data_IF_378928258710
#
_entry.id   IF_378928258710
#
_cell.length_a   1.000
_cell.length_b   1.000
_cell.length_c   1.000
_cell.angle_alpha   90.00
_cell.angle_beta   90.00
_cell.angle_gamma   90.00
#
_symmetry.space_group_name_H-M   'P 1'
#
loop_
_entity.id
_entity.type
_entity.pdbx_description
1 polymer ?
#
# COMPACT_ATOMS: atom_id res chain seq x y z
N UNK A 1 19.71 -22.19 -9.68
CA UNK A 1 19.04 -22.34 -7.95
C UNK A 1 18.39 -20.73 -7.19
N UNK A 2 17.17 -20.91 -8.13
CA UNK A 2 16.42 -19.89 -7.32
C UNK A 2 16.43 -19.67 -6.06
N UNK A 3 17.35 -18.95 -5.21
CA UNK A 3 17.35 -18.70 -3.81
C UNK A 3 15.83 -18.53 -3.21
N UNK A 4 14.81 -17.84 -3.87
CA UNK A 4 14.06 -17.63 -3.40
C UNK A 4 12.59 -17.95 -4.31
N UNK A 5 11.59 -18.71 -4.24
CA UNK A 5 10.87 -18.93 -4.65
C UNK A 5 9.80 -17.68 -4.81
N UNK A 6 9.75 -16.81 -6.04
CA UNK A 6 9.20 -15.68 -6.34
C UNK A 6 8.90 -15.82 -7.95
N UNK A 7 7.98 -15.67 -7.74
CA UNK A 7 6.51 -15.55 -9.05
C UNK A 7 6.72 -14.52 -9.80
N UNK A 8 7.93 -14.18 -10.30
CA UNK A 8 8.59 -13.17 -11.27
C UNK A 8 7.48 -13.21 -11.94
N UNK A 9 6.86 -13.93 -12.99
CA UNK A 9 6.35 -13.63 -13.99
C UNK A 9 4.73 -12.75 -13.74
N UNK A 10 3.91 -13.62 -12.35
CA UNK A 10 3.28 -12.87 -12.13
C UNK A 10 3.09 -11.17 -11.48
N UNK A 11 4.15 -10.84 -11.13
CA UNK A 11 4.80 -9.75 -10.41
C UNK A 11 4.46 -8.51 -11.51
N UNK A 12 4.23 -7.32 -10.95
CA UNK A 12 4.40 -6.58 -11.75
C UNK A 12 5.08 -6.30 -12.78
N UNK A 13 5.35 -5.86 -13.61
CA UNK A 13 6.65 -4.96 -14.42
C UNK A 13 6.44 -3.44 -14.04
N UNK A 14 7.51 -2.39 -13.85
CA UNK A 14 7.51 -1.11 -13.50
C UNK A 14 8.38 -0.56 -15.14
N UNK A 15 7.74 0.26 -15.84
CA UNK A 15 8.26 1.06 -16.89
C UNK A 15 9.07 2.61 -15.74
N UNK A 16 10.35 2.89 -16.04
CA UNK A 16 10.92 3.73 -15.38
C UNK A 16 10.43 5.18 -15.74
N UNK A 17 10.21 5.88 -14.79
CA UNK A 17 9.84 7.13 -15.49
C UNK A 17 8.00 7.66 -15.83
N UNK A 18 7.82 6.31 -15.64
CA UNK A 18 5.78 6.83 -15.86
C UNK A 18 5.43 7.78 -15.34
N UNK A 19 4.69 8.51 -16.64
CA UNK A 19 3.92 9.86 -16.45
C UNK A 19 1.99 9.12 -16.58
N UNK A 20 1.45 10.05 -16.01
CA UNK A 20 -0.09 9.49 -16.14
C UNK A 20 -0.23 10.98 -17.13
N UNK A 21 -0.98 10.44 -18.09
CA UNK A 21 -1.23 11.35 -19.83
C UNK A 21 -2.95 11.81 -19.59
N UNK A 22 -3.71 12.91 -18.68
CA UNK A 22 -4.58 13.34 -18.88
C UNK A 22 -4.49 14.89 -19.24
N UNK A 23 -5.77 15.63 -19.40
CA UNK A 23 -5.93 17.08 -19.44
C UNK A 23 -5.85 17.57 -18.30
N UNK A 24 -4.66 18.09 -17.98
CA UNK A 24 -4.64 18.59 -16.33
C UNK A 24 -5.19 19.66 -16.26
N UNK A 25 -5.73 20.73 -17.22
CA UNK A 25 -6.97 21.47 -16.89
C UNK A 25 -8.43 20.59 -16.41
N UNK A 26 -8.94 19.55 -16.42
CA UNK A 26 -10.00 18.94 -16.30
C UNK A 26 -9.82 17.87 -15.19
N UNK A 27 -9.10 17.66 -14.85
CA UNK A 27 -8.39 16.41 -13.25
C UNK A 27 -7.86 17.56 -12.61
N UNK A 28 -8.86 17.99 -11.08
CA UNK A 28 -8.14 18.73 -9.97
C UNK A 28 -8.19 18.02 -8.91
N UNK A 29 -7.39 18.25 -7.82
CA UNK A 29 -6.77 17.52 -6.53
C UNK A 29 -6.93 18.42 -5.82
N UNK A 30 -7.79 18.45 -4.75
CA UNK A 30 -8.37 19.60 -3.55
C UNK A 30 -7.58 18.76 -2.35
N UNK A 31 -6.05 19.35 -1.72
CA UNK A 31 -5.93 18.46 -0.37
C UNK A 31 -5.90 19.50 0.57
N UNK A 32 -6.81 18.78 1.33
CA UNK A 32 -7.14 20.06 2.75
C UNK A 32 -5.74 20.13 3.55
N UNK A 33 -5.69 21.50 4.00
CA UNK A 33 -4.87 21.96 4.36
C UNK A 33 -4.82 21.46 6.18
N UNK A 34 -6.40 21.22 6.78
CA UNK A 34 -6.26 20.54 8.01
C UNK A 34 -7.71 19.66 8.00
N UNK A 35 -7.75 18.75 8.67
CA UNK A 35 -8.30 17.43 8.70
C UNK A 35 -10.23 17.76 9.11
N UNK A 36 -10.25 18.91 10.64
CA UNK A 36 -11.18 19.65 10.59
C UNK A 36 -11.75 20.68 9.55
N UNK A 37 -11.07 20.91 8.96
CA UNK A 37 -11.78 21.81 8.00
C UNK A 37 -12.48 21.11 6.40
N UNK A 38 -11.31 19.91 6.19
CA UNK A 38 -11.68 18.95 5.46
C UNK A 38 -13.25 18.33 5.75
N UNK A 39 -13.33 17.84 7.12
CA UNK A 39 -14.11 17.50 7.24
C UNK A 39 -15.81 18.16 7.12
N UNK A 40 -15.52 19.45 7.69
CA UNK A 40 -16.72 20.35 7.62
C UNK A 40 -17.05 20.90 6.22
N UNK A 41 -16.06 21.21 5.37
CA UNK A 41 -16.18 20.88 3.79
C UNK A 41 -17.63 20.00 2.77
N UNK A 42 -16.30 19.13 3.15
CA UNK A 42 -17.43 17.73 3.26
C UNK A 42 -19.03 17.75 3.66
N UNK A 43 -19.44 18.01 4.74
CA UNK A 43 -20.38 18.17 5.48
C UNK A 43 -20.98 19.23 5.06
N UNK A 44 -20.49 20.64 4.37
CA UNK A 44 -21.53 21.39 4.32
C UNK A 44 -21.63 21.85 2.64
N UNK A 45 -20.82 20.96 1.96
CA UNK A 45 -20.80 20.41 0.57
C UNK A 45 -21.96 20.31 0.50
N UNK A 46 -22.84 20.58 -0.85
CA UNK A 46 -24.52 20.39 -0.78
C UNK A 46 -23.87 18.81 -1.80
N UNK A 47 -24.79 17.97 -1.45
CA UNK A 47 -24.63 16.62 -1.63
C UNK A 47 -24.86 16.60 -2.99
N UNK A 48 -24.44 16.49 -4.32
CA UNK A 48 -24.25 16.59 -5.71
C UNK A 48 -25.08 15.17 -6.45
N UNK A 49 -24.96 15.42 -7.65
CA UNK A 49 -26.01 13.95 -7.93
C UNK A 49 -24.68 13.01 -8.18
N UNK A 50 -23.57 13.39 -8.59
CA UNK A 50 -22.23 12.45 -9.02
C UNK A 50 -21.38 12.64 -7.92
N UNK A 51 -21.81 12.40 -6.53
CA UNK A 51 -20.99 11.64 -5.44
C UNK A 51 -19.94 11.00 -5.37
N UNK A 52 -18.81 10.26 -5.51
CA UNK A 52 -18.23 9.21 -5.35
C UNK A 52 -17.08 9.01 -4.35
N UNK A 53 -17.38 7.88 -3.64
CA UNK A 53 -16.33 7.72 -2.29
C UNK A 53 -15.89 6.36 -2.76
N UNK A 54 -14.64 6.57 -2.21
CA UNK A 54 -13.71 5.43 -2.82
C UNK A 54 -12.81 4.91 -1.46
N UNK A 55 -12.45 3.71 -1.56
CA UNK A 55 -11.40 3.34 -0.65
C UNK A 55 -10.97 1.98 -0.64
N UNK A 56 -10.28 1.46 -0.03
CA UNK A 56 -9.38 0.37 -0.15
C UNK A 56 -8.76 -0.14 1.10
N UNK A 57 -8.80 -1.86 1.52
CA UNK A 57 -8.80 -2.05 2.94
C UNK A 57 -8.21 -3.19 2.25
N UNK A 58 -7.18 -3.50 3.48
CA UNK A 58 -6.13 -4.91 3.71
C UNK A 58 -6.74 -5.42 5.23
N UNK A 59 -7.17 -6.68 4.90
CA UNK A 59 -7.46 -7.55 5.81
C UNK A 59 -6.45 -8.79 6.17
N UNK A 60 -6.78 -9.67 7.09
CA UNK A 60 -6.02 -10.76 7.08
C UNK A 60 -6.17 -11.78 6.32
N UNK A 61 -7.40 -11.80 5.65
CA UNK A 61 -7.98 -12.51 4.48
C UNK A 61 -8.12 -12.39 3.35
N UNK A 62 -7.39 -11.09 3.11
CA UNK A 62 -7.21 -10.46 1.19
C UNK A 62 -6.87 -8.77 1.43
N UNK A 63 -7.45 -8.25 0.57
CA UNK A 63 -6.90 -6.79 0.08
C UNK A 63 -7.92 -6.95 -1.60
N UNK A 64 -8.78 -5.60 -0.86
CA UNK A 64 -10.25 -5.36 -1.70
C UNK A 64 -10.09 -3.72 -1.67
N UNK A 65 -10.47 -3.36 -3.08
CA UNK A 65 -11.09 -1.73 -3.19
C UNK A 65 -12.39 -1.63 -3.84
N UNK A 66 -12.83 -0.71 -3.46
CA UNK A 66 -14.54 -0.19 -3.44
C UNK A 66 -15.04 1.54 -3.61
N UNK A 67 -15.91 1.43 -4.25
CA UNK A 67 -16.36 2.87 -4.53
C UNK A 67 -17.99 2.40 -4.52
N UNK A 68 -18.44 3.64 -4.24
CA UNK A 68 -19.85 4.08 -3.50
C UNK A 68 -20.28 5.20 -4.60
N UNK A 69 -21.35 5.07 -5.29
CA UNK A 69 -22.15 6.76 -6.03
C UNK A 69 -22.99 7.09 -4.41
N UNK A 70 -22.63 8.01 -4.18
CA UNK A 70 -24.00 8.67 -3.41
C UNK A 70 -24.58 10.07 -4.31
N UNK A 71 -26.03 10.03 -4.03
CA UNK A 71 -27.02 10.71 -4.74
C UNK A 71 -27.91 11.57 -3.80
N UNK A 72 -27.91 12.59 -3.33
CA UNK A 72 -29.01 12.92 -2.61
C UNK A 72 -28.77 12.36 -1.13
N UNK A 73 -27.42 11.95 -0.55
CA UNK A 73 -28.00 11.48 1.08
C UNK A 73 -28.28 9.79 1.18
N UNK A 74 -27.79 9.33 -0.43
CA UNK A 74 -28.04 8.00 -0.68
C UNK A 74 -27.40 7.14 -1.54
N UNK A 75 -26.98 5.95 -1.07
CA UNK A 75 -26.39 5.20 -1.50
C UNK A 75 -27.29 4.72 -3.18
N UNK A 76 -26.68 4.72 -3.88
CA UNK A 76 -27.43 4.48 -5.64
C UNK A 76 -26.70 3.33 -6.46
N UNK A 77 -25.37 3.51 -6.15
CA UNK A 77 -24.85 1.88 -7.05
C UNK A 77 -23.59 1.99 -5.40
N UNK A 78 -23.11 0.84 -5.91
CA UNK A 78 -21.44 0.11 -5.34
C UNK A 78 -20.43 -1.06 -6.44
N UNK A 79 -19.65 -0.66 -5.92
CA UNK A 79 -18.57 -1.40 -6.55
C UNK A 79 -17.69 -1.91 -5.78
N UNK A 80 -17.30 -3.32 -5.78
CA UNK A 80 -16.20 -3.80 -4.97
C UNK A 80 -14.92 -4.82 -5.59
N UNK A 81 -14.09 -5.03 -5.65
CA UNK A 81 -13.79 -6.05 -6.00
C UNK A 81 -11.90 -6.44 -5.22
N UNK A 82 -12.13 -7.85 -4.74
CA UNK A 82 -10.92 -8.82 -4.33
C UNK A 82 -9.69 -8.34 -4.99
N UNK A 83 -8.78 -7.75 -5.29
CA UNK A 83 -7.48 -8.06 -6.18
C UNK A 83 -6.17 -9.07 -5.54
N UNK A 84 -6.31 -9.18 -4.66
CA UNK A 84 -5.35 -9.95 -3.82
C UNK A 84 -4.83 -10.76 -2.47
N UNK A 85 -4.00 -10.98 -2.50
CA UNK A 85 -4.20 -11.94 -0.94
C UNK A 85 -2.82 -10.95 -0.26
N UNK A 86 -3.05 -10.64 1.27
CA UNK A 86 -2.32 -9.51 2.02
C UNK A 86 -0.79 -9.82 1.76
N UNK A 87 -0.05 -10.65 1.41
CA UNK A 87 1.46 -11.00 0.73
C UNK A 87 1.87 -10.74 -0.72
N UNK A 88 0.57 -10.27 -1.18
CA UNK A 88 0.28 -10.56 -3.03
C UNK A 88 0.11 -8.82 -3.31
N UNK A 89 -0.79 -7.97 -2.97
CA UNK A 89 -1.04 -6.59 -2.91
C UNK A 89 -0.67 -5.83 -1.54
N UNK A 90 -0.84 -4.59 -1.34
CA UNK A 90 -0.78 -3.74 -0.32
C UNK A 90 -2.40 -2.86 -0.22
N UNK A 91 -2.59 -2.02 0.52
CA UNK A 91 -3.65 -1.20 1.03
C UNK A 91 -3.49 0.19 -0.41
N UNK A 92 -2.66 -0.01 -0.81
CA UNK A 92 -2.77 1.35 -1.76
C UNK A 92 -2.59 0.51 -3.29
N UNK A 93 -2.71 -0.36 -3.75
CA UNK A 93 -3.46 -1.00 -4.77
C UNK A 93 -4.96 -1.11 -4.51
N UNK A 94 -5.40 -1.51 -3.39
CA UNK A 94 -6.47 -1.55 -2.88
C UNK A 94 -7.51 -0.50 -3.15
N UNK A 95 -6.85 0.78 -3.07
CA UNK A 95 -7.17 2.25 -2.62
C UNK A 95 -7.23 2.67 -4.69
N UNK A 96 -6.31 2.57 -5.11
CA UNK A 96 -6.63 2.59 -6.90
C UNK A 96 -7.11 1.13 -7.38
N UNK A 97 -7.27 0.62 -6.94
CA UNK A 97 -8.88 -0.11 -7.16
C UNK A 97 -10.20 0.13 -7.03
N UNK A 98 -10.29 1.07 -5.90
CA UNK A 98 -11.19 1.82 -5.33
C UNK A 98 -11.77 2.76 -6.74
N UNK A 99 -10.60 3.77 -6.60
CA UNK A 99 -10.58 4.92 -7.60
C UNK A 99 -11.14 4.29 -9.07
N UNK A 100 -10.79 3.63 -8.96
CA UNK A 100 -10.97 2.30 -10.60
C UNK A 100 -12.15 2.16 -10.89
N UNK A 101 -12.84 1.52 -9.64
CA UNK A 101 -14.21 0.97 -9.52
C UNK A 101 -15.31 2.73 -9.96
N UNK A 102 -14.73 3.59 -9.11
CA UNK A 102 -15.40 4.96 -9.28
C UNK A 102 -15.79 5.52 -10.76
N UNK A 103 -14.61 5.52 -10.80
CA UNK A 103 -15.10 5.33 -12.62
C UNK A 103 -15.54 4.74 -13.25
N UNK A 104 -15.47 3.83 -13.18
CA UNK A 104 -16.40 2.56 -13.69
C UNK A 104 -18.19 2.56 -13.20
N UNK A 105 -18.55 3.26 -12.20
CA UNK A 105 -19.62 3.64 -11.84
C UNK A 105 -20.27 4.86 -12.67
N UNK A 106 -18.95 5.89 -12.67
CA UNK A 106 -19.19 6.72 -13.68
C UNK A 106 -19.77 7.00 -14.79
N UNK A 107 -19.07 6.06 -15.83
CA UNK A 107 -18.77 5.36 -17.06
C UNK A 107 -19.81 4.80 -17.27
N UNK A 108 -20.94 3.66 -16.85
CA UNK A 108 -21.61 2.81 -17.03
C UNK A 108 -22.74 3.49 -16.58
N UNK A 109 -23.19 4.55 -15.51
CA UNK A 109 -24.36 5.35 -15.20
C UNK A 109 -24.17 6.83 -15.80
N UNK A 110 -23.63 7.08 -16.74
CA UNK A 110 -23.79 7.90 -17.89
C UNK A 110 -23.65 8.93 -17.65
N UNK A 111 -22.63 9.42 -16.58
CA UNK A 111 -22.45 10.83 -15.61
C UNK A 111 -21.98 11.52 -17.03
N UNK A 112 -22.02 13.11 -16.16
CA UNK A 112 -22.02 14.12 -17.23
C UNK A 112 -21.74 15.53 -16.44
N UNK A 113 -20.70 16.25 -17.01
CA UNK A 113 -19.85 17.28 -16.24
C UNK A 113 -19.33 17.04 -15.03
N UNK A 114 -19.10 17.41 -13.58
CA UNK A 114 -18.14 17.36 -12.50
C UNK A 114 -18.09 16.30 -12.35
N UNK A 115 -17.43 15.59 -12.16
CA UNK A 115 -17.41 14.65 -10.86
C UNK A 115 -17.08 14.95 -9.64
N UNK A 116 -17.20 14.45 -8.55
CA UNK A 116 -16.97 14.54 -7.27
C UNK A 116 -16.45 13.40 -6.58
N UNK A 117 -14.80 13.21 -7.11
CA UNK A 117 -14.22 11.80 -6.21
C UNK A 117 -13.30 11.86 -4.66
N UNK A 118 -14.14 11.68 -3.42
CA UNK A 118 -13.55 11.58 -2.42
C UNK A 118 -12.40 10.30 -1.86
N UNK A 119 -11.40 10.47 -1.45
CA UNK A 119 -10.62 9.05 -0.79
C UNK A 119 -9.96 9.77 0.18
N UNK A 120 -9.47 9.04 0.80
CA UNK A 120 -8.50 9.31 2.58
C UNK A 120 -7.01 9.30 1.70
N UNK A 121 -6.64 8.23 1.13
CA UNK A 121 -5.62 7.98 0.79
C UNK A 121 -4.52 9.31 0.09
N UNK A 122 -3.96 10.47 0.49
CA UNK A 122 -2.79 11.31 0.28
C UNK A 122 -1.93 11.14 -0.85
N UNK A 123 -1.45 9.79 -0.61
CA UNK A 123 -0.09 8.93 -1.86
C UNK A 123 -0.83 8.97 -2.68
N UNK A 124 -1.90 8.59 -3.07
CA UNK A 124 -2.56 8.70 -4.48
C UNK A 124 -2.97 10.09 -4.85
N UNK A 125 -3.67 10.98 -4.31
CA UNK A 125 -3.79 12.38 -4.42
C UNK A 125 -2.58 13.31 -4.97
N UNK A 126 -1.48 12.37 -4.57
CA UNK A 126 -0.42 13.16 -4.71
C UNK A 126 0.29 12.62 -5.97
N UNK A 127 0.04 11.49 -6.40
CA UNK A 127 0.45 10.68 -7.29
C UNK A 127 -0.42 11.19 -8.63
N UNK A 128 -1.24 11.77 -8.08
CA UNK A 128 -2.01 12.42 -10.00
C UNK A 128 -1.51 13.58 -9.68
N UNK A 129 -1.32 14.25 -8.60
CA UNK A 129 -0.89 15.67 -8.64
C UNK A 129 0.60 15.90 -9.26
N UNK A 130 1.07 15.15 -8.96
CA UNK A 130 2.66 14.97 -9.95
C UNK A 130 2.89 14.28 -10.75
N UNK A 131 1.78 13.39 -11.63
CA UNK A 131 1.83 12.33 -12.75
C UNK A 131 2.92 11.42 -12.49
N UNK A 132 3.24 11.04 -11.39
CA UNK A 132 4.63 10.06 -11.79
C UNK A 132 4.20 8.69 -10.99
N UNK A 133 3.38 7.73 -11.53
CA UNK A 133 3.09 6.59 -11.36
C UNK A 133 4.46 5.47 -11.05
N UNK A 134 5.17 5.43 -10.00
CA UNK A 134 6.26 4.99 -9.64
C UNK A 134 6.28 3.36 -9.23
N UNK A 135 4.86 2.86 -8.65
CA UNK A 135 4.26 1.58 -8.81
C UNK A 135 2.55 1.64 -8.86
N UNK A 136 2.29 0.36 -9.22
CA UNK A 136 0.71 -0.02 -9.25
C UNK A 136 0.24 0.96 -10.79
N UNK A 137 1.22 1.01 -11.79
CA UNK A 137 1.44 1.04 -13.19
C UNK A 137 0.20 0.68 -13.93
N UNK A 138 -0.02 -0.74 -13.75
CA UNK A 138 -1.38 -1.85 -13.98
C UNK A 138 -2.69 -1.12 -13.69
N UNK A 139 -3.03 -0.58 -12.61
CA UNK A 139 -3.84 -0.38 -12.07
C UNK A 139 -4.01 1.71 -12.25
N UNK A 140 -2.74 2.10 -12.59
CA UNK A 140 -2.75 3.66 -12.99
C UNK A 140 -2.82 3.38 -14.55
N UNK A 141 -3.02 2.68 -15.30
CA UNK A 141 -3.21 2.88 -16.75
C UNK A 141 -4.43 2.62 -17.00
N UNK A 142 -5.28 1.90 -16.43
CA UNK A 142 -6.63 1.73 -16.08
C UNK A 142 -7.26 2.60 -15.63
N UNK A 143 -6.75 3.24 -14.67
CA UNK A 143 -7.78 4.16 -13.92
C UNK A 143 -7.44 5.33 -15.24
N UNK A 144 -6.45 5.70 -15.79
CA UNK A 144 -5.91 6.85 -16.47
C UNK A 144 -6.95 6.72 -18.13
N UNK A 145 -6.79 5.45 -18.52
CA UNK A 145 -7.60 4.95 -19.68
C UNK A 145 -9.42 5.29 -19.21
N UNK A 146 -9.87 5.48 -18.21
CA UNK A 146 -11.42 5.33 -17.89
C UNK A 146 -11.14 6.93 -17.76
N UNK A 147 -10.43 8.05 -17.22
CA UNK A 147 -10.21 9.33 -17.16
C UNK A 147 -10.40 9.46 -18.65
N UNK A 148 -9.64 9.36 -19.07
CA UNK A 148 -9.56 9.72 -20.58
C UNK A 148 -10.65 9.60 -21.41
N UNK A 149 -11.65 8.28 -21.36
CA UNK A 149 -12.50 8.15 -21.82
C UNK A 149 -13.73 8.80 -21.55
N UNK A 150 -13.97 9.27 -19.76
CA UNK A 150 -14.98 10.36 -19.53
C UNK A 150 -14.54 11.57 -19.79
N UNK A 151 -13.54 12.12 -20.14
CA UNK A 151 -13.11 13.35 -20.53
C UNK A 151 -13.44 13.69 -21.99
N UNK A 152 -13.72 12.21 -22.78
CA UNK A 152 -13.63 12.50 -24.24
C UNK A 152 -15.10 12.21 -24.51
N UNK A 153 -15.97 12.00 -24.05
CA UNK A 153 -17.48 12.04 -23.93
C UNK A 153 -18.02 13.18 -23.88
N UNK A 154 -17.61 14.30 -23.23
CA UNK A 154 -18.40 15.81 -23.37
C UNK A 154 -16.44 16.98 -23.05
N UNK A 155 -16.86 18.22 -23.53
CA UNK A 155 -16.16 18.89 -23.26
C UNK A 155 -16.38 19.82 -21.41
N UNK A 156 -17.37 19.81 -20.99
CA UNK A 156 -17.68 19.65 -19.98
C UNK A 156 -17.30 19.23 -18.85
N UNK A 157 -16.95 17.62 -19.22
CA UNK A 157 -16.89 16.69 -18.05
C UNK A 157 -15.25 17.06 -17.58
N UNK A 158 -15.54 17.35 -16.18
CA UNK A 158 -13.97 17.72 -14.96
C UNK A 158 -14.02 16.20 -14.31
N UNK A 159 -13.23 16.40 -13.59
CA UNK A 159 -13.18 15.17 -12.54
C UNK A 159 -12.09 16.02 -11.17
N UNK A 160 -13.30 15.84 -9.89
CA UNK A 160 -12.27 16.49 -9.24
C UNK A 160 -12.41 15.62 -7.82
N UNK A 161 -11.05 15.31 -7.41
CA UNK A 161 -10.34 14.43 -6.51
C UNK A 161 -10.23 15.08 -5.08
N UNK A 162 -10.81 14.90 -4.11
CA UNK A 162 -10.90 15.73 -2.73
C UNK A 162 -10.35 14.59 -1.66
N UNK A 163 -9.88 15.04 -0.75
CA UNK A 163 -9.46 14.35 0.76
C UNK A 163 -10.51 14.77 1.13
N UNK A 164 -10.49 13.35 2.04
CA UNK A 164 -11.81 12.96 2.93
C UNK A 164 -11.06 12.45 4.15
N UNK A 165 -11.46 13.00 5.26
CA UNK A 165 -10.51 11.93 6.39
C UNK A 165 -11.43 10.81 6.35
N UNK A 166 -10.39 9.55 6.61
CA UNK A 166 -10.94 8.30 7.00
C UNK A 166 -11.54 7.94 8.19
N UNK A 167 -12.39 7.58 8.47
CA UNK A 167 -13.32 7.11 10.18
C UNK A 167 -13.88 8.38 10.46
N UNK A 168 -13.94 9.72 10.13
CA UNK A 168 -14.89 11.09 10.89
C UNK A 168 -16.05 11.20 10.44
N UNK A 169 -17.23 10.19 10.52
CA UNK A 169 -18.72 10.29 10.62
C UNK A 169 -18.72 10.85 9.01
N UNK A 170 -17.76 11.06 8.02
CA UNK A 170 -18.81 11.08 6.23
C UNK A 170 -19.36 9.86 5.80
N UNK A 171 -20.52 9.63 5.83
CA UNK A 171 -21.02 8.80 5.27
C UNK A 171 -20.81 7.89 3.71
N UNK A 172 -20.74 8.57 3.28
CA UNK A 172 -19.93 8.18 1.64
C UNK A 172 -18.82 7.58 2.18
N UNK A 173 -18.20 7.66 2.80
CA UNK A 173 -16.58 7.36 3.14
C UNK A 173 -16.67 6.11 4.05
N UNK A 174 -17.43 6.13 4.76
CA UNK A 174 -17.87 5.00 6.00
C UNK A 174 -18.40 4.00 5.00
N UNK A 175 -19.21 3.98 4.46
CA UNK A 175 -20.09 2.97 3.30
C UNK A 175 -18.72 2.47 2.82
N UNK A 176 -18.02 2.80 2.04
CA UNK A 176 -17.11 2.98 0.90
C UNK A 176 -15.85 1.99 1.87
N UNK A 177 -15.25 2.33 3.13
CA UNK A 177 -14.72 1.28 3.84
C UNK A 177 -14.77 0.20 4.17
N UNK A 178 -16.69 0.27 4.45
CA UNK A 178 -17.23 -1.30 4.86
C UNK A 178 -17.34 -2.09 3.50
N UNK A 179 -17.38 -1.60 2.44
CA UNK A 179 -17.38 -2.54 1.57
C UNK A 179 -16.25 -2.84 0.97
N UNK A 180 -15.22 -2.07 1.09
CA UNK A 180 -13.80 -2.72 0.65
C UNK A 180 -13.08 -3.66 1.84
N UNK A 181 -13.54 -3.57 2.95
CA UNK A 181 -13.50 -4.75 3.74
C UNK A 181 -14.55 -5.68 3.33
N UNK A 182 -15.47 -5.76 3.09
CA UNK A 182 -15.94 -6.74 3.02
C UNK A 182 -15.83 -7.48 1.53
N UNK A 183 -14.97 -6.57 0.15
CA UNK A 183 -14.56 -7.10 -0.73
C UNK A 183 -13.21 -7.98 -0.50
N UNK A 184 -12.57 -7.50 0.85
CA UNK A 184 -11.05 -8.13 1.28
C UNK A 184 -11.60 -9.56 1.32
N UNK A 185 -12.66 -9.82 1.94
CA UNK A 185 -13.05 -11.32 2.12
C UNK A 185 -13.87 -12.43 1.55
N UNK A 186 -14.36 -11.59 0.46
CA UNK A 186 -14.76 -12.40 -0.78
C UNK A 186 -14.01 -13.12 -1.53
N UNK A 187 -14.03 -14.29 -1.86
CA UNK A 187 -13.46 -15.23 -2.97
C UNK A 187 -12.63 -14.30 -4.04
N UNK A 188 -11.92 -14.54 -4.93
CA UNK A 188 -11.59 -13.60 -6.25
C UNK A 188 -12.20 -14.13 -7.19
N UNK A 189 -12.81 -12.63 -7.20
CA UNK A 189 -13.35 -12.84 -9.20
C UNK A 189 -12.18 -13.28 -10.42
N UNK A 190 -12.43 -14.66 -10.64
CA UNK A 190 -11.67 -15.53 -11.49
C UNK A 190 -11.91 -16.92 -10.84
N UNK A 191 -12.17 -17.15 -9.74
CA UNK A 191 -12.68 -18.74 -9.44
C UNK A 191 -13.74 -19.52 -9.66
N UNK A 192 -14.97 -18.43 -9.79
CA UNK A 192 -16.33 -18.90 -10.17
C UNK A 192 -17.09 -18.13 -11.35
N UNK A 193 -17.51 -18.66 -12.17
CA UNK A 193 -18.46 -18.36 -13.36
C UNK A 193 -19.26 -17.47 -13.05
N UNK A 194 -18.88 -15.63 -13.47
CA UNK A 194 -20.25 -15.08 -12.48
C UNK A 194 -19.66 -13.29 -12.72
N UNK A 195 -19.34 -13.26 -13.79
CA UNK A 195 -19.07 -11.38 -14.38
C UNK A 195 -20.44 -11.15 -13.73
N UNK A 196 -20.25 -9.75 -13.33
CA UNK A 196 -21.64 -9.02 -12.81
C UNK A 196 -21.23 -8.31 -14.54
N UNK A 197 -22.28 -8.06 -15.14
CA UNK A 197 -22.72 -7.40 -16.44
C UNK A 197 -22.08 -5.51 -16.00
N UNK A 198 -21.18 -5.25 -17.02
CA UNK A 198 -20.81 -3.99 -16.72
C UNK A 198 -19.87 -3.80 -15.93
N UNK A 199 -19.00 -4.21 -15.50
CA UNK A 199 -17.79 -3.90 -14.86
C UNK A 199 -16.52 -3.74 -16.36
N UNK A 200 -15.61 -2.65 -16.12
CA UNK A 200 -15.10 -2.46 -17.11
C UNK A 200 -14.05 -3.46 -17.87
N UNK A 201 -14.23 -3.69 -18.94
CA UNK A 201 -13.65 -4.96 -19.75
C UNK A 201 -12.38 -5.59 -19.74
N UNK A 202 -11.32 -4.07 -19.36
CA UNK A 202 -9.90 -4.84 -18.91
C UNK A 202 -10.31 -5.12 -17.28
N UNK A 203 -10.52 -4.61 -16.60
CA UNK A 203 -10.49 -5.40 -15.09
C UNK A 203 -11.35 -6.74 -15.34
N UNK A 204 -11.78 -7.59 -16.10
CA UNK A 204 -12.56 -8.49 -16.10
C UNK A 204 -10.91 -9.59 -16.50
N UNK A 205 -10.22 -9.26 -17.53
CA UNK A 205 -9.86 -10.18 -18.86
C UNK A 205 -8.45 -9.80 -18.05
N UNK A 206 -8.22 -9.20 -17.36
CA UNK A 206 -6.42 -9.41 -16.79
C UNK A 206 -6.44 -9.39 -15.28
N UNK A 207 -5.34 -10.01 -15.23
CA UNK A 207 -5.09 -11.08 -13.68
C UNK A 207 -4.44 -9.59 -12.91
N UNK A 208 -4.86 -8.80 -11.64
CA UNK A 208 -4.00 -8.27 -10.92
C UNK A 208 -2.30 -8.01 -10.95
N UNK A 209 -1.37 -8.09 -11.22
CA UNK A 209 -0.34 -8.34 -10.83
C UNK A 209 0.43 -8.33 -9.78
N UNK A 210 0.65 -8.88 -8.73
CA UNK A 210 1.55 -9.14 -7.34
C UNK A 210 2.42 -7.57 -7.57
N UNK A 211 1.90 -7.06 -6.20
CA UNK A 211 3.07 -5.72 -6.14
C UNK A 211 4.28 -6.59 -5.65
N UNK A 212 5.12 -5.54 -6.06
CA UNK A 212 6.85 -5.46 -5.84
C UNK A 212 6.85 -4.94 -4.63
N UNK A 213 5.94 -4.28 -3.62
CA UNK A 213 6.33 -3.65 -2.34
C UNK A 213 5.71 -4.79 -1.23
N UNK A 214 4.76 -5.61 -1.72
CA UNK A 214 3.67 -6.78 -1.10
C UNK A 214 5.07 -7.98 -1.03
N UNK A 215 5.36 -8.36 -2.40
CA UNK A 215 6.71 -9.62 -2.16
C UNK A 215 7.52 -9.34 -1.05
N UNK A 216 7.67 -8.19 -1.40
CA UNK A 216 9.59 -7.24 -0.83
C UNK A 216 9.23 -7.61 0.59
N UNK A 217 8.18 -6.78 1.33
CA UNK A 217 7.65 -7.04 2.97
C UNK A 217 7.57 -8.76 3.27
N UNK A 218 7.08 -9.39 2.38
CA UNK A 218 6.64 -10.82 2.61
C UNK A 218 8.46 -11.32 2.66
N UNK A 219 8.85 -11.08 1.85
CA UNK A 219 10.53 -11.59 1.66
C UNK A 219 11.62 -11.46 2.74
N UNK A 220 11.27 -9.94 3.37
CA UNK A 220 11.96 -9.44 4.37
C UNK A 220 11.33 -10.04 5.63
N UNK A 221 10.20 -10.47 6.04
CA UNK A 221 9.90 -11.13 6.63
C UNK A 221 10.12 -12.55 7.02
N UNK A 222 10.00 -13.21 6.08
CA UNK A 222 10.44 -14.39 5.93
C UNK A 222 12.29 -14.62 6.02
N UNK A 223 12.68 -13.56 6.29
CA UNK A 223 14.75 -13.57 6.12
C UNK A 223 14.44 -13.13 7.66
N UNK A 224 13.67 -12.46 7.84
CA UNK A 224 13.96 -11.75 9.28
C UNK A 224 13.71 -13.19 10.28
N UNK A 225 12.37 -13.89 10.09
CA UNK A 225 12.08 -15.17 10.92
C UNK A 225 13.04 -16.08 11.01
N UNK A 226 14.10 -16.04 9.55
CA UNK A 226 15.00 -17.01 9.08
C UNK A 226 15.84 -16.82 10.25
N UNK A 227 16.45 -15.43 10.09
CA UNK A 227 17.57 -14.75 10.83
C UNK A 227 17.46 -15.31 12.53
N UNK A 228 16.05 -15.18 12.86
CA UNK A 228 15.61 -15.17 14.31
C UNK A 228 15.87 -16.72 14.68
N UNK A 229 15.68 -17.47 13.94
CA UNK A 229 15.84 -18.93 14.35
C UNK A 229 17.29 -19.49 14.07
N UNK A 230 17.83 -18.76 13.07
CA UNK A 230 19.78 -19.25 12.43
C UNK A 230 20.67 -18.31 14.35
N UNK A 231 19.76 -17.35 14.30
CA UNK A 231 20.47 -16.60 15.45
C UNK A 231 20.01 -17.47 17.16
N UNK A 232 19.18 -17.72 17.17
CA UNK A 232 18.55 -18.66 18.50
C UNK A 232 18.98 -20.11 18.65
N UNK A 233 19.89 -20.63 17.19
CA UNK A 233 20.75 -21.98 16.83
C UNK A 233 21.94 -21.60 17.45
N UNK A 234 22.41 -20.28 16.72
CA UNK A 234 23.96 -19.99 17.20
C UNK A 234 24.49 -20.77 18.79
N UNK A 235 25.70 -21.33 18.82
CA UNK A 235 26.49 -21.16 20.13
C UNK A 235 26.94 -19.65 20.64
N UNK A 236 26.52 -18.65 20.00
CA UNK A 236 26.95 -17.40 20.92
C UNK A 236 25.40 -16.94 21.17
N UNK A 237 24.14 -17.65 21.13
CA UNK A 237 23.01 -17.29 21.63
C UNK A 237 22.90 -16.99 22.95
N UNK A 238 23.15 -17.84 23.59
CA UNK A 238 23.14 -17.80 25.16
C UNK A 238 24.17 -16.54 26.12
N UNK A 239 25.48 -16.25 25.42
CA UNK A 239 26.06 -15.12 26.10
C UNK A 239 25.47 -14.30 25.47
N UNK A 240 25.26 -13.77 24.30
CA UNK A 240 24.77 -12.51 23.83
C UNK A 240 23.45 -12.05 24.34
N UNK A 241 22.63 -12.92 24.40
CA UNK A 241 21.26 -13.03 25.40
C UNK A 241 21.05 -12.17 26.20
N UNK A 242 22.38 -12.39 26.95
CA UNK A 242 22.75 -12.03 28.30
C UNK A 242 22.54 -10.38 28.26
N UNK A 243 22.90 -9.74 27.73
CA UNK A 243 23.53 -8.34 27.31
C UNK A 243 22.62 -7.40 26.16
N UNK A 244 21.61 -8.49 24.83
CA UNK A 244 20.46 -7.98 23.89
C UNK A 244 19.81 -8.95 23.94
N UNK A 245 18.79 -8.93 24.84
CA UNK A 245 17.57 -10.10 24.27
C UNK A 245 16.94 -9.99 22.80
N UNK A 246 17.30 -8.52 22.30
CA UNK A 246 16.73 -8.15 21.43
C UNK A 246 16.98 -8.45 19.76
N UNK A 247 18.47 -9.11 20.20
CA UNK A 247 19.03 -9.64 18.58
C UNK A 247 18.20 -10.39 18.27
N UNK A 248 18.25 -11.09 16.54
CA UNK A 248 18.57 -9.74 15.73
C UNK A 248 18.12 -8.23 15.81
N UNK A 249 18.56 -7.12 16.12
CA UNK A 249 17.63 -5.94 16.35
C UNK A 249 18.73 -4.77 15.55
N UNK A 250 18.29 -3.92 15.36
CA UNK A 250 18.67 -2.74 15.06
C UNK A 250 19.32 -1.81 16.26
N UNK A 251 18.58 -2.37 17.44
CA UNK A 251 19.34 -1.73 19.18
C UNK A 251 20.21 -1.25 19.46
N UNK A 252 21.21 -2.33 18.86
CA UNK A 252 22.96 -1.66 18.97
C UNK A 252 23.69 -0.91 17.68
N UNK A 253 23.08 -0.93 16.87
CA UNK A 253 23.91 0.26 15.74
C UNK A 253 22.80 1.58 16.28
N UNK A 254 21.28 1.73 16.91
CA UNK A 254 20.86 3.07 17.37
C UNK A 254 21.83 3.91 18.65
N UNK A 255 22.06 2.79 19.45
CA UNK A 255 22.85 2.77 20.52
C UNK A 255 24.41 3.28 20.20
N UNK A 256 25.07 2.69 19.39
CA UNK A 256 26.45 3.34 18.58
C UNK A 256 26.18 4.41 17.28
N UNK A 257 24.97 4.84 17.43
CA UNK A 257 25.08 5.31 16.13
C UNK A 257 25.60 7.21 16.15
N UNK A 258 25.75 7.84 17.45
CA UNK A 258 26.55 8.74 17.42
C UNK A 258 28.49 8.66 18.27
N UNK A 259 28.56 7.11 18.26
CA UNK A 259 29.81 7.06 18.67
C UNK A 259 30.90 6.92 17.52
N UNK A 260 32.09 6.96 17.94
CA UNK A 260 33.51 6.58 17.08
C UNK A 260 33.33 5.66 16.16
N UNK A 261 33.74 4.76 15.41
CA UNK A 261 33.62 3.48 15.21
C UNK A 261 35.01 2.98 15.85
N UNK A 262 35.80 3.49 16.02
CA UNK A 262 36.66 2.55 17.27
C UNK A 262 35.98 1.97 18.76
N UNK A 263 35.39 3.19 19.10
CA UNK A 263 34.40 3.09 20.07
C UNK A 263 33.62 1.84 20.23
N UNK A 264 32.45 2.06 19.06
CA UNK A 264 31.77 1.10 19.10
C UNK A 264 32.21 -0.32 18.78
N UNK A 265 33.30 -0.61 18.26
CA UNK A 265 33.69 -1.68 18.21
C UNK A 265 34.57 -2.37 19.37
N UNK A 266 35.14 -1.43 20.31
CA UNK A 266 35.48 -2.28 21.37
C UNK A 266 34.41 -2.72 22.33
N UNK A 267 33.30 -2.02 22.15
CA UNK A 267 32.38 -2.64 23.40
C UNK A 267 31.45 -3.50 22.54
N UNK A 268 31.18 -4.16 21.13
CA UNK A 268 31.30 -4.89 20.04
C UNK A 268 31.98 -6.59 21.04
N UNK A 269 33.20 -5.87 20.89
CA UNK A 269 34.21 -7.06 21.27
C UNK A 269 34.36 -7.51 22.67
N UNK A 270 33.91 -6.31 23.53
CA UNK A 270 33.05 -6.24 25.14
C UNK A 270 32.11 -7.65 25.32
N UNK A 271 30.92 -6.87 24.62
CA UNK A 271 29.66 -7.53 24.19
C UNK A 271 29.74 -9.22 23.82
N UNK A 272 30.80 -9.53 22.79
CA UNK A 272 31.04 -10.27 22.33
C UNK A 272 32.32 -11.53 22.46
N UNK A 273 33.06 -10.76 23.57
CA UNK A 273 33.94 -11.75 24.49
C UNK A 273 35.08 -12.14 23.41
N UNK A 274 35.06 -11.21 21.85
CA UNK A 274 36.15 -11.46 21.24
C UNK A 274 37.23 -10.01 21.34
N UNK A 275 37.67 -10.08 22.45
CA UNK A 275 38.47 -8.65 22.54
C UNK A 275 39.71 -9.31 23.56
N UNK A 276 41.06 -8.50 22.93
CA UNK A 276 42.45 -9.04 23.29
C UNK A 276 42.39 -9.09 24.56
N UNK A 277 41.91 -9.34 25.54
CA UNK A 277 41.93 -9.86 27.22
C UNK A 277 42.62 -11.03 27.21
N UNK A 278 43.04 -11.23 28.26
CA UNK A 278 44.15 -12.42 28.44
C UNK A 278 43.43 -13.70 28.60
N UNK A 279 42.21 -13.33 29.13
CA UNK A 279 41.07 -15.01 29.09
C UNK A 279 40.91 -14.87 27.92
N UNK A 280 40.24 -14.56 26.42
CA UNK A 280 40.11 -14.35 25.26
C UNK A 280 41.35 -15.04 24.40
N UNK A 281 42.69 -14.68 24.69
CA UNK A 281 43.69 -14.83 24.16
C UNK A 281 44.38 -16.03 24.41
N UNK A 282 44.26 -16.58 25.97
CA UNK A 282 44.57 -17.93 26.45
C UNK A 282 43.71 -19.05 25.39
N UNK A 283 42.33 -18.52 25.30
CA UNK A 283 41.66 -19.15 24.76
C UNK A 283 41.62 -19.73 23.33
N UNK A 284 42.70 -19.13 22.75
CA UNK A 284 42.89 -18.87 21.27
C UNK A 284 44.90 -19.39 21.16
N UNK A 285 44.73 -19.61 22.39
CA UNK A 285 46.25 -20.19 22.09
C UNK A 285 47.95 -19.08 21.90
N UNK A 286 47.31 -17.68 22.29
CA UNK A 286 47.75 -16.72 21.96
C UNK A 286 48.36 -15.90 23.28
N UNK A 287 47.78 -16.50 24.49
CA UNK A 287 48.59 -16.33 25.72
C UNK A 287 48.92 -17.58 26.92
N UNK A 288 49.57 -17.60 27.63
CA UNK A 288 50.10 -18.87 28.58
C UNK A 288 48.84 -18.91 29.72
N UNK A 289 48.68 -18.10 30.21
CA UNK A 289 47.33 -17.86 31.19
C UNK A 289 46.46 -17.30 30.89
N UNK A 290 44.76 -17.75 31.57
CA UNK A 290 44.08 -16.91 31.12
C UNK A 290 43.86 -15.90 32.03
N UNK A 291 44.28 -15.53 33.24
CA UNK A 291 44.90 -14.34 34.04
C UNK A 291 45.91 -13.82 33.69
#
# INVERSE_FOLDING_TARGET
>A
MNRFDLPVEHMEKIVPHARLEWDTGRVSVEMGEDREEAITAEKERPCDKQDLFTDGSLTEEGVGGAAVWMRWGREKDRRTRRIGEPDENTVYEAELMGLTLGMDIALTNGFRGTIHIGMDNQAILTTIRTRRAKFAQFLWRGFERSVKEYLKRHRSNNIKLRWVPGHEGVEGNERADEAAKEAARTEREGDGEGGREGELDWIEEEVIPMSRAATRQRLMEQIKEKRKAEWKASTRFERINRYDPTLPSKTFSKLTAKMRRKQASIIFQMRTGHIQLQKHMSRIGKAESPL
#
